data_IF_782847274123
#
_entry.id   IF_782847274123
#
_cell.length_a   1.000
_cell.length_b   1.000
_cell.length_c   1.000
_cell.angle_alpha   90.00
_cell.angle_beta   90.00
_cell.angle_gamma   90.00
#
_symmetry.space_group_name_H-M   'P 1'
#
loop_
_entity.id
_entity.type
_entity.pdbx_description
1 polymer ?
#
# COMPACT_ATOMS: atom_id res chain seq x y z
N UNK A 1 10.95 -8.46 -5.55
CA UNK A 1 9.79 -9.62 -4.70
C UNK A 1 8.66 -8.89 -5.12
N UNK A 2 7.41 -9.85 -4.86
CA UNK A 2 6.11 -9.16 -5.57
C UNK A 2 5.18 -10.22 -4.54
N UNK A 3 4.33 -9.08 -4.50
CA UNK A 3 3.23 -9.25 -3.82
C UNK A 3 2.18 -8.87 -4.28
N UNK A 4 1.16 -9.66 -3.69
CA UNK A 4 -0.39 -9.73 -4.32
C UNK A 4 -1.07 -8.76 -3.46
N UNK A 5 -1.65 -7.33 -4.13
CA UNK A 5 -3.06 -6.54 -3.71
C UNK A 5 -4.13 -6.55 -4.72
N UNK A 6 -5.08 -6.06 -3.99
CA UNK A 6 -6.71 -5.89 -4.11
C UNK A 6 -6.71 -4.92 -5.25
N UNK A 7 -7.65 -4.46 -6.62
CA UNK A 7 -7.68 -3.95 -7.16
C UNK A 7 -8.10 -2.48 -6.45
N UNK A 8 -8.97 -2.33 -5.39
CA UNK A 8 -9.13 -1.41 -4.58
C UNK A 8 -7.94 -1.04 -3.92
N UNK A 9 -7.16 -1.67 -3.44
CA UNK A 9 -5.78 -1.35 -3.03
C UNK A 9 -4.67 -0.40 -3.88
N UNK A 10 -4.51 -1.02 -5.09
CA UNK A 10 -3.89 -0.54 -6.26
C UNK A 10 -4.60 0.71 -6.37
N UNK A 11 -5.56 1.24 -6.63
CA UNK A 11 -6.17 2.43 -6.97
C UNK A 11 -5.94 2.78 -5.67
N UNK A 12 -5.82 2.84 -4.38
CA UNK A 12 -5.54 4.21 -3.76
C UNK A 12 -3.70 4.33 -3.42
N UNK A 13 -3.06 3.35 -4.04
CA UNK A 13 -1.48 3.71 -3.84
C UNK A 13 -1.58 4.91 -5.18
N UNK A 14 -2.19 4.17 -6.34
CA UNK A 14 -2.24 5.37 -7.52
C UNK A 14 -2.75 6.44 -7.10
N UNK A 15 -3.91 6.70 -6.32
CA UNK A 15 -4.39 7.95 -5.93
C UNK A 15 -3.48 8.97 -5.10
N UNK A 16 -2.69 8.41 -4.26
CA UNK A 16 -1.67 9.05 -3.06
C UNK A 16 -0.19 8.56 -3.85
N UNK A 17 -0.25 8.63 -5.19
CA UNK A 17 1.01 8.61 -5.95
C UNK A 17 2.50 7.80 -5.49
N UNK A 18 2.16 6.65 -4.60
CA UNK A 18 2.51 5.69 -3.81
C UNK A 18 3.33 5.02 -5.05
N UNK A 19 2.57 4.47 -6.08
CA UNK A 19 3.81 3.56 -7.26
C UNK A 19 3.83 4.28 -8.23
N UNK A 20 4.19 3.51 -9.25
CA UNK A 20 4.24 4.37 -10.57
C UNK A 20 3.54 3.00 -11.26
N UNK A 21 3.49 2.79 -12.76
CA UNK A 21 3.03 1.69 -13.81
C UNK A 21 4.55 0.49 -13.75
N UNK A 22 5.45 0.98 -13.54
CA UNK A 22 6.83 0.31 -13.92
C UNK A 22 6.94 -1.16 -13.07
N UNK A 23 6.84 -1.16 -11.32
CA UNK A 23 6.07 -1.36 -10.54
C UNK A 23 4.83 -2.54 -10.18
N UNK A 24 4.34 -2.45 -11.63
CA UNK A 24 3.22 -3.34 -11.96
C UNK A 24 3.05 -4.47 -12.97
N UNK A 25 2.40 -5.62 -12.62
CA UNK A 25 2.04 -6.82 -13.38
C UNK A 25 0.36 -6.99 -13.07
N UNK A 26 -0.05 -6.84 -13.90
CA UNK A 26 -1.72 -7.52 -14.02
C UNK A 26 -1.83 -8.97 -14.57
N UNK A 27 -2.65 -9.60 -13.40
CA UNK A 27 -2.59 -10.79 -13.60
C UNK A 27 -3.40 -11.58 -13.64
N UNK A 28 -4.89 -10.95 -12.39
CA UNK A 28 -6.06 -11.43 -12.70
C UNK A 28 -7.42 -10.23 -13.00
N UNK A 29 -8.64 -10.15 -12.45
CA UNK A 29 -9.26 -9.60 -12.92
C UNK A 29 -9.67 -8.59 -11.92
N UNK A 30 -9.43 -8.83 -10.46
CA UNK A 30 -9.82 -8.25 -9.43
C UNK A 30 -8.49 -8.20 -8.39
N UNK A 31 -7.21 -8.41 -8.85
CA UNK A 31 -6.04 -7.98 -8.25
C UNK A 31 -5.04 -7.62 -8.90
N UNK A 32 -3.75 -7.10 -8.64
CA UNK A 32 -2.61 -6.94 -9.16
C UNK A 32 -1.22 -7.07 -8.45
N UNK A 33 -0.20 -7.66 -9.15
CA UNK A 33 0.44 -8.06 -8.22
C UNK A 33 1.81 -6.83 -8.33
N UNK A 34 2.26 -6.28 -7.25
CA UNK A 34 3.21 -5.16 -7.28
C UNK A 34 4.75 -5.96 -7.22
N UNK A 35 5.50 -5.44 -8.26
CA UNK A 35 7.21 -6.05 -8.44
C UNK A 35 8.14 -4.92 -7.79
N UNK A 36 8.55 -5.08 -7.16
CA UNK A 36 10.18 -4.53 -6.77
C UNK A 36 10.85 -5.06 -6.08
N UNK A 37 12.17 -4.47 -5.62
CA UNK A 37 13.18 -4.51 -4.87
C UNK A 37 12.81 -3.94 -3.47
N UNK A 38 13.65 -4.56 -2.53
CA UNK A 38 13.57 -4.61 -0.70
C UNK A 38 13.59 -2.94 -1.06
N UNK A 39 14.52 -2.02 -1.37
CA UNK A 39 14.16 -0.53 -1.24
C UNK A 39 13.38 0.11 -1.70
N UNK A 40 12.82 -0.45 -2.86
CA UNK A 40 11.34 0.35 -3.01
C UNK A 40 9.87 0.14 -2.33
N UNK A 41 10.04 -1.44 -1.67
CA UNK A 41 9.03 -1.43 -0.39
C UNK A 41 9.30 -0.83 0.90
N UNK A 42 10.50 -0.41 0.82
CA UNK A 42 11.01 0.29 2.20
C UNK A 42 10.09 1.65 1.84
N UNK A 43 10.70 2.30 0.76
CA UNK A 43 10.30 3.75 0.39
C UNK A 43 8.50 3.50 0.02
N UNK A 44 7.94 2.63 -0.48
CA UNK A 44 6.23 2.26 -0.17
C UNK A 44 5.91 2.46 1.44
N UNK A 45 6.50 1.73 2.31
CA UNK A 45 6.34 1.75 3.71
C UNK A 45 6.32 3.05 4.34
N UNK A 46 7.59 3.87 3.81
CA UNK A 46 7.41 5.76 4.58
C UNK A 46 6.43 5.96 4.13
N UNK A 47 5.81 5.92 2.73
CA UNK A 47 4.48 6.90 1.82
C UNK A 47 3.44 6.66 2.55
N UNK A 48 2.99 5.22 2.94
CA UNK A 48 2.19 4.51 3.05
C UNK A 48 1.76 5.13 4.48
N UNK A 49 2.94 5.12 5.66
CA UNK A 49 2.82 5.65 6.76
C UNK A 49 2.51 7.87 6.61
N UNK A 50 3.02 8.14 5.88
CA UNK A 50 2.63 9.29 5.50
C UNK A 50 1.80 9.33 5.48
N UNK A 51 0.83 8.51 4.64
CA UNK A 51 -0.82 9.03 4.11
C UNK A 51 -1.71 8.17 5.36
N UNK A 52 -1.38 7.61 6.16
CA UNK A 52 -2.21 7.02 7.36
C UNK A 52 -2.32 8.05 8.07
N UNK A 53 -1.23 8.59 8.42
CA UNK A 53 -1.00 10.08 9.45
C UNK A 53 -1.88 11.16 9.19
N UNK A 54 -1.71 11.79 8.25
CA UNK A 54 -2.53 12.62 6.93
C UNK A 54 -3.77 12.57 6.58
N UNK A 55 -4.17 11.32 6.08
CA UNK A 55 -5.59 11.25 5.86
C UNK A 55 -6.59 10.11 6.22
N UNK A 56 -5.62 8.79 6.80
CA UNK A 56 -6.04 7.62 7.27
C UNK A 56 -6.90 7.97 9.03
N UNK A 57 -6.55 8.81 9.62
CA UNK A 57 -7.04 9.00 10.88
C UNK A 57 -8.62 9.44 11.02
N UNK A 58 -9.23 9.45 11.98
CA UNK A 58 -10.32 10.16 12.11
C UNK A 58 -9.95 11.18 12.99
N UNK A 59 -10.02 12.56 12.01
CA UNK A 59 -10.32 13.99 12.81
C UNK A 59 -10.28 13.74 14.39
N UNK A 60 -9.64 14.10 15.49
CA UNK A 60 -9.20 14.15 17.25
C UNK A 60 -9.00 12.98 17.31
N UNK A 61 -8.91 11.41 17.08
CA UNK A 61 -9.10 10.15 17.34
C UNK A 61 -8.10 9.90 16.57
N UNK A 62 -7.05 9.03 17.09
CA UNK A 62 -6.10 7.79 17.13
C UNK A 62 -6.55 6.53 16.25
N UNK A 63 -8.02 6.32 15.62
CA UNK A 63 -8.58 5.76 15.32
C UNK A 63 -8.35 5.61 13.71
N UNK A 64 -7.99 4.71 12.90
CA UNK A 64 -7.85 4.59 11.44
C UNK A 64 -9.57 4.79 11.21
N UNK A 65 -10.15 5.66 10.07
CA UNK A 65 -11.02 5.65 9.14
C UNK A 65 -10.86 4.56 7.60
N UNK A 66 -11.93 4.32 7.17
CA UNK A 66 -11.87 3.73 5.55
C UNK A 66 -10.73 3.08 5.00
N UNK A 67 -9.89 5.16 4.79
CA UNK A 67 -8.52 4.63 3.98
C UNK A 67 -7.50 4.09 4.64
N UNK A 68 -7.58 4.69 6.26
CA UNK A 68 -6.31 4.02 7.06
C UNK A 68 -6.36 2.84 7.19
N UNK A 69 -7.21 2.12 7.66
CA UNK A 69 -8.02 0.16 7.15
C UNK A 69 -7.19 -0.33 6.56
N UNK A 70 -7.94 0.54 4.76
CA UNK A 70 -7.15 -0.11 3.66
C UNK A 70 -5.37 0.12 3.81
N UNK A 71 -4.66 1.24 4.32
CA UNK A 71 -3.26 1.13 4.76
C UNK A 71 -2.73 0.23 5.23
N UNK A 72 -3.51 0.44 6.64
CA UNK A 72 -2.46 -0.76 7.51
C UNK A 72 -2.63 -2.24 6.57
N UNK A 73 -3.85 -2.73 6.03
CA UNK A 73 -3.50 -3.75 5.65
C UNK A 73 -2.64 -4.05 4.23
N UNK A 74 -2.10 -2.71 3.42
CA UNK A 74 -1.46 -2.66 2.59
C UNK A 74 -0.13 -2.98 3.35
N UNK A 75 0.46 -2.14 4.63
CA UNK A 75 1.78 -2.13 5.45
C UNK A 75 1.56 -3.68 6.00
N UNK A 76 0.38 -4.32 6.46
CA UNK A 76 0.83 -5.48 6.64
C UNK A 76 1.25 -6.54 5.74
N UNK A 77 0.95 -6.34 4.34
CA UNK A 77 1.29 -6.87 3.31
C UNK A 77 2.71 -7.11 2.61
N UNK A 78 3.00 -5.55 2.70
CA UNK A 78 4.44 -5.01 2.55
C UNK A 78 5.51 -5.57 3.23
N UNK A 79 4.79 -5.34 4.98
CA UNK A 79 6.07 -5.67 6.26
C UNK A 79 6.26 -7.46 5.85
N UNK A 80 5.19 -8.20 6.12
CA UNK A 80 5.14 -9.88 5.96
C UNK A 80 6.32 -10.55 4.92
N UNK A 81 6.37 -9.49 3.80
CA UNK A 81 7.21 -10.65 2.91
C UNK A 81 8.72 -9.66 3.28
N UNK A 82 8.66 -8.08 3.80
CA UNK A 82 10.27 -7.20 4.05
C UNK A 82 10.71 -8.28 4.88
N UNK A 83 10.13 -8.36 6.17
CA UNK A 83 10.60 -9.04 7.32
C UNK A 83 10.73 -10.59 7.63
N UNK A 84 9.71 -11.12 6.45
CA UNK A 84 9.92 -12.57 6.89
C UNK A 84 11.42 -13.68 6.10
#
# INVERSE_FOLDING_TARGET
MKMKITNRQYNLLRTYSLIDTNHVANEDPNSVRLIGDEAFFRVLLDGLSDVLVQKGLISGSDEPNDIGLEIEAIIDIVSRELYS
#
